data_IF_475488385258
#
_entry.id   IF_475488385258
#
_cell.length_a   1.000
_cell.length_b   1.000
_cell.length_c   1.000
_cell.angle_alpha   90.00
_cell.angle_beta   90.00
_cell.angle_gamma   90.00
#
_symmetry.space_group_name_H-M   'P 1'
#
loop_
_entity.id
_entity.type
_entity.pdbx_description
1 polymer ?
#
# COMPACT_ATOMS: atom_id res chain seq x y z
N UNK A 1 -4.80 -3.00 22.23
CA UNK A 1 -5.08 -3.10 20.98
C UNK A 1 -4.38 -3.93 20.41
N UNK A 2 -5.13 -4.42 18.84
CA UNK A 2 -3.60 -5.40 18.20
C UNK A 2 -3.11 -4.51 17.00
N UNK A 3 -2.49 -4.81 16.31
CA UNK A 3 -2.27 -4.17 15.02
C UNK A 3 -3.35 -3.63 13.79
N UNK A 4 -3.96 -5.29 14.04
CA UNK A 4 -5.16 -4.48 12.60
C UNK A 4 -5.96 -3.36 13.38
N UNK A 5 -6.28 -3.30 14.68
CA UNK A 5 -7.05 -2.26 15.47
C UNK A 5 -6.15 -0.60 15.59
N UNK A 6 -5.42 -1.16 15.50
CA UNK A 6 -4.26 -0.01 15.18
C UNK A 6 -4.17 0.70 13.83
N UNK A 7 -4.32 -0.47 12.53
CA UNK A 7 -4.39 0.39 11.72
C UNK A 7 -5.68 0.74 11.16
N UNK A 8 -6.90 -0.08 11.70
CA UNK A 8 -7.76 0.54 11.88
C UNK A 8 -8.22 2.50 11.76
N UNK A 9 -8.01 2.28 13.72
CA UNK A 9 -7.66 3.75 14.14
C UNK A 9 -6.94 4.97 13.26
N UNK A 10 -6.44 4.60 12.85
CA UNK A 10 -5.13 5.47 12.08
C UNK A 10 -5.63 6.46 10.67
N UNK A 11 -7.20 4.97 10.05
CA UNK A 11 -7.16 5.97 9.11
C UNK A 11 -8.70 6.84 9.43
N UNK A 12 -8.69 8.05 8.51
CA UNK A 12 -9.53 9.05 8.81
C UNK A 12 -10.21 9.13 7.85
N UNK A 13 -10.29 8.97 6.73
CA UNK A 13 -10.91 9.28 5.31
C UNK A 13 -11.27 7.91 4.56
N UNK A 14 -12.51 8.03 3.93
CA UNK A 14 -13.12 7.41 3.29
C UNK A 14 -12.18 7.00 1.74
N UNK A 15 -11.48 7.74 1.21
CA UNK A 15 -10.73 7.28 0.60
C UNK A 15 -9.04 6.79 0.74
N UNK A 16 -8.94 5.64 0.84
CA UNK A 16 -7.70 5.21 1.42
C UNK A 16 -7.28 3.44 0.23
N UNK A 17 -5.70 4.04 -0.25
CA UNK A 17 -5.00 2.94 -1.07
C UNK A 17 -4.28 2.37 -0.24
N UNK A 18 -3.84 1.30 -0.62
CA UNK A 18 -2.61 0.42 -0.53
C UNK A 18 -1.82 0.23 -1.34
N UNK A 19 -0.27 1.10 -0.79
CA UNK A 19 0.69 1.16 -2.10
C UNK A 19 1.70 0.48 -1.59
N UNK A 20 1.96 -0.39 -3.05
CA UNK A 20 3.20 -0.93 -3.29
C UNK A 20 4.54 -0.54 -3.73
N UNK A 21 5.50 -0.88 -3.96
CA UNK A 21 7.12 -0.12 -4.50
C UNK A 21 6.50 -0.37 -5.95
N UNK A 22 7.58 0.83 -6.55
CA UNK A 22 7.37 0.53 -7.75
C UNK A 22 7.34 -1.36 -8.33
N UNK A 23 6.74 -1.33 -9.87
CA UNK A 23 7.03 -2.83 -10.66
C UNK A 23 6.74 -3.74 -9.70
N UNK A 24 5.71 -4.16 -8.63
CA UNK A 24 5.51 -5.03 -7.68
C UNK A 24 5.22 -6.03 -8.21
N UNK A 25 5.98 -6.96 -6.94
CA UNK A 25 6.75 -8.56 -6.99
C UNK A 25 5.40 -9.60 -6.34
N UNK A 26 5.21 -10.72 -6.80
CA UNK A 26 4.15 -11.37 -6.22
C UNK A 26 3.83 -11.31 -4.64
N UNK A 27 5.27 -10.93 -3.74
CA UNK A 27 5.38 -10.31 -2.42
C UNK A 27 4.28 -9.70 -1.82
N UNK A 28 4.66 -8.48 -3.02
CA UNK A 28 4.39 -6.86 -2.66
C UNK A 28 2.67 -6.93 -2.89
N UNK A 29 2.22 -7.49 -3.96
CA UNK A 29 0.99 -7.95 -4.18
C UNK A 29 -0.06 -8.93 -3.50
N UNK A 30 1.06 -9.79 -2.54
CA UNK A 30 0.11 -10.65 -1.80
C UNK A 30 -0.11 -9.95 -0.81
N UNK A 31 0.83 -8.82 0.05
CA UNK A 31 1.00 -7.71 1.19
C UNK A 31 -0.28 -7.26 1.06
N UNK A 32 -0.74 -6.71 0.04
CA UNK A 32 -1.33 -5.40 -0.40
C UNK A 32 -2.55 -6.50 -0.31
N UNK A 33 -3.02 -7.44 -1.03
CA UNK A 33 -4.51 -7.73 -1.40
C UNK A 33 -4.71 -8.50 0.27
N UNK A 34 -4.08 -9.15 1.02
CA UNK A 34 -3.99 -9.49 2.49
C UNK A 34 -4.68 -8.75 3.15
N UNK A 35 -4.40 -7.27 3.02
CA UNK A 35 -4.33 -6.52 4.25
C UNK A 35 -5.79 -5.88 3.26
N UNK A 36 -6.01 -5.41 2.02
CA UNK A 36 -6.97 -5.69 1.45
C UNK A 36 -8.36 -6.21 2.54
N UNK A 37 -7.73 -7.49 1.92
CA UNK A 37 -9.46 -8.30 2.68
C UNK A 37 -9.49 -8.09 4.02
N UNK A 38 -8.76 -7.93 4.67
CA UNK A 38 -8.61 -7.59 6.40
C UNK A 38 -9.42 -6.21 6.79
N UNK A 39 -8.98 -5.19 5.74
CA UNK A 39 -9.49 -3.69 5.84
C UNK A 39 -11.37 -4.25 5.37
N UNK A 40 -11.60 -5.05 4.35
CA UNK A 40 -12.35 -5.43 3.51
C UNK A 40 -13.89 -5.88 4.63
N UNK A 41 -13.03 -6.67 5.46
CA UNK A 41 -14.12 -7.40 6.34
C UNK A 41 -14.36 -6.37 7.60
N UNK A 42 -13.66 -5.26 7.98
CA UNK A 42 -13.99 -4.31 8.98
C UNK A 42 -14.35 -3.07 8.20
N UNK A 43 -15.20 -3.19 7.07
CA UNK A 43 -16.10 -2.08 6.43
C UNK A 43 -15.13 -1.05 5.52
N UNK A 44 -14.01 -1.51 5.39
CA UNK A 44 -12.63 -0.21 4.75
C UNK A 44 -12.59 -0.59 3.45
N UNK A 45 -12.99 -0.21 2.43
CA UNK A 45 -12.71 0.05 1.22
C UNK A 45 -11.29 0.42 0.80
N UNK A 46 -10.42 0.03 0.87
CA UNK A 46 -9.05 0.27 0.51
C UNK A 46 -8.63 -0.21 -0.78
N UNK A 47 -8.42 0.71 -2.05
CA UNK A 47 -7.64 0.41 -3.26
C UNK A 47 -6.45 -0.01 -3.46
N UNK A 48 -5.88 -0.81 -4.16
CA UNK A 48 -4.12 -1.24 -4.44
C UNK A 48 -4.14 -0.32 -5.41
N UNK A 49 -2.75 0.34 -5.33
CA UNK A 49 -2.30 1.03 -6.22
C UNK A 49 -0.81 0.74 -6.36
N UNK A 50 -0.19 1.02 -7.75
CA UNK A 50 1.69 0.54 -7.52
C UNK A 50 1.65 1.94 -9.07
N UNK A 51 2.85 2.01 -9.20
CA UNK A 51 3.41 2.98 -10.36
C UNK A 51 4.82 1.88 -10.77
N UNK A 52 4.48 2.41 -12.52
CA UNK A 52 4.93 1.00 -13.62
C UNK A 52 4.34 -0.38 -13.77
N UNK A 53 4.75 -1.05 -14.41
CA UNK A 53 4.14 -2.33 -15.06
C UNK A 53 4.16 -3.42 -14.35
N UNK A 54 3.23 -4.27 -14.62
CA UNK A 54 3.45 -5.74 -13.80
C UNK A 54 3.93 -6.51 -14.69
N UNK A 55 5.01 -6.34 -15.11
CA UNK A 55 6.07 -7.24 -16.33
C UNK A 55 6.53 -8.39 -15.83
N UNK A 56 6.19 -9.25 -14.44
CA UNK A 56 6.78 -10.81 -13.90
C UNK A 56 5.40 -11.61 -14.65
N UNK A 57 5.59 -12.15 -15.18
CA UNK A 57 4.12 -13.23 -15.65
C UNK A 57 3.90 -13.95 -14.46
N UNK A 58 4.46 -14.33 -13.50
CA UNK A 58 4.00 -14.90 -12.08
C UNK A 58 2.85 -13.59 -11.28
N UNK A 59 3.57 -12.79 -11.19
CA UNK A 59 2.81 -12.00 -10.89
C UNK A 59 1.38 -11.32 -11.66
N UNK A 60 1.66 -11.46 -12.40
CA UNK A 60 0.42 -10.88 -13.35
C UNK A 60 -0.37 -12.03 -13.38
N UNK A 61 0.13 -13.54 -13.43
CA UNK A 61 -1.33 -14.49 -13.27
C UNK A 61 -1.75 -14.61 -12.19
N UNK A 62 -0.99 -13.98 -10.93
CA UNK A 62 -1.86 -14.19 -9.60
C UNK A 62 -2.61 -13.43 -9.37
N UNK A 63 -2.48 -11.77 -10.26
CA UNK A 63 -3.40 -10.81 -10.68
C UNK A 63 -5.07 -11.31 -10.95
N UNK A 64 -4.70 -12.51 -11.50
CA UNK A 64 -5.33 -12.71 -13.08
C UNK A 64 -6.49 -14.00 -11.83
N UNK A 65 -5.52 -14.85 -11.78
CA UNK A 65 -6.67 -16.20 -11.34
C UNK A 65 -7.23 -15.67 -9.96
N UNK A 66 -6.71 -14.39 -9.02
CA UNK A 66 -7.14 -14.33 -8.25
C UNK A 66 -8.28 -13.28 -7.60
N UNK A 67 -8.43 -12.93 -8.90
CA UNK A 67 -8.98 -11.61 -9.81
C UNK A 67 -8.83 -10.36 -8.79
N UNK A 68 -7.43 -10.64 -8.28
CA UNK A 68 -6.77 -9.07 -7.35
C UNK A 68 -6.90 -7.48 -8.07
N UNK A 69 -8.18 -6.57 -7.39
CA UNK A 69 -8.51 -5.20 -8.37
C UNK A 69 -7.33 -4.10 -7.81
N UNK A 70 -6.15 -3.99 -9.16
CA UNK A 70 -5.44 -3.07 -8.26
C UNK A 70 -5.33 -1.94 -9.64
N UNK A 71 -4.78 -0.83 -9.17
CA UNK A 71 -4.66 0.26 -10.20
C UNK A 71 -3.51 0.54 -10.32
N UNK A 72 -2.64 1.17 -11.90
CA UNK A 72 -1.62 1.60 -11.72
C UNK A 72 -1.83 3.31 -11.96
N UNK A 73 -0.52 3.60 -11.25
CA UNK A 73 -0.53 4.83 -11.11
C UNK A 73 -0.10 5.81 -12.46
N UNK A 74 -0.86 6.76 -12.84
CA UNK A 74 -0.76 7.20 -13.94
C UNK A 74 -0.20 8.96 -13.61
N UNK A 75 -0.92 9.71 -13.26
CA UNK A 75 -0.76 10.75 -12.96
C UNK A 75 -1.26 11.52 -11.23
N UNK A 76 -0.62 12.43 -10.87
CA UNK A 76 -1.06 13.05 -9.69
C UNK A 76 -2.77 13.73 -9.85
N UNK A 77 -2.78 13.74 -10.69
CA UNK A 77 -4.29 13.91 -10.87
C UNK A 77 -5.63 13.19 -10.02
N UNK A 78 -4.50 11.57 -10.53
CA UNK A 78 -5.94 10.90 -9.90
C UNK A 78 -6.15 10.56 -7.96
N UNK A 79 -4.99 11.74 -6.72
CA UNK A 79 -5.00 11.53 -5.96
C UNK A 79 -5.44 13.12 -5.60
N UNK A 80 -5.67 13.13 -4.15
CA UNK A 80 -6.26 14.44 -3.80
C UNK A 80 -5.09 14.17 -2.40
N UNK A 81 -4.69 15.52 -2.07
CA UNK A 81 -3.71 15.29 -0.99
C UNK A 81 -4.05 14.84 0.36
N UNK A 82 -5.40 14.93 0.36
CA UNK A 82 -6.27 14.43 1.83
C UNK A 82 -6.57 12.55 1.63
N UNK A 83 -6.15 12.26 0.37
CA UNK A 83 -6.49 10.65 0.45
C UNK A 83 -5.27 10.17 1.04
N UNK A 84 -5.56 8.71 2.40
CA UNK A 84 -4.96 8.06 3.13
C UNK A 84 -4.25 7.36 2.14
N UNK A 85 -3.28 6.70 2.75
CA UNK A 85 -1.74 5.77 2.22
C UNK A 85 -1.44 5.14 2.68
N UNK A 86 -1.79 4.04 2.28
CA UNK A 86 -0.98 2.59 3.57
C UNK A 86 0.22 1.91 2.54
N UNK A 87 1.24 2.04 3.11
CA UNK A 87 2.88 1.30 2.34
C UNK A 87 2.76 0.43 2.95
N UNK A 88 3.08 -0.98 2.20
CA UNK A 88 3.21 -1.80 2.18
C UNK A 88 4.33 -2.72 1.73
N UNK A 89 5.22 -3.50 2.00
CA UNK A 89 6.70 -3.86 1.35
C UNK A 89 7.67 -2.56 1.07
N UNK A 90 7.56 -1.38 1.12
CA UNK A 90 8.22 -0.09 1.15
C UNK A 90 8.10 0.65 2.08
N UNK A 91 8.83 1.69 1.83
CA UNK A 91 8.95 2.59 2.67
C UNK A 91 9.03 4.34 2.19
N UNK A 92 8.33 5.56 2.39
CA UNK A 92 8.57 6.46 2.29
C UNK A 92 9.70 6.83 2.16
N UNK A 93 10.39 7.82 0.39
CA UNK A 93 11.87 8.25 0.33
C UNK A 93 12.60 7.23 -0.35
N UNK A 94 12.19 5.76 0.09
CA UNK A 94 13.08 5.03 -0.98
C UNK A 94 13.07 5.05 -2.35
N UNK A 95 13.92 4.89 -2.66
CA UNK A 95 14.28 5.30 -4.76
C UNK A 95 13.34 4.10 -5.35
N UNK A 96 12.57 3.16 -4.51
CA UNK A 96 11.91 1.90 -5.39
C UNK A 96 10.25 2.30 -5.16
N UNK A 97 10.09 3.45 -4.56
CA UNK A 97 8.53 3.73 -4.70
C UNK A 97 8.44 5.54 -4.87
N UNK A 98 7.24 5.43 -5.59
CA UNK A 98 6.92 7.01 -5.99
C UNK A 98 6.42 7.83 -4.90
N UNK A 99 6.20 9.00 -4.92
CA UNK A 99 5.02 9.62 -3.52
C UNK A 99 4.15 10.11 -4.33
N UNK A 100 2.77 9.56 -4.33
CA UNK A 100 1.75 10.04 -4.79
C UNK A 100 1.23 10.83 -4.33
N UNK A 101 0.33 12.06 -4.81
CA UNK A 101 -0.22 13.41 -4.23
C UNK A 101 -1.25 12.87 -2.79
N UNK A 102 -0.69 12.13 -2.04
CA UNK A 102 -1.63 11.74 -0.76
C UNK A 102 -1.19 11.44 1.08
N UNK A 103 -1.25 11.17 2.06
CA UNK A 103 -0.64 11.01 2.96
C UNK A 103 -0.30 10.11 3.15
N UNK A 104 1.15 9.43 3.35
CA UNK A 104 1.16 8.30 3.77
C UNK A 104 1.46 8.20 5.19
N UNK A 105 0.38 7.65 5.35
CA UNK A 105 0.02 7.63 7.44
C UNK A 105 0.41 6.35 7.87
N UNK A 106 0.43 5.62 7.19
CA UNK A 106 1.34 3.68 7.62
C UNK A 106 2.03 3.59 6.98
N UNK A 107 3.04 2.66 7.44
CA UNK A 107 4.23 1.29 6.57
C UNK A 107 3.97 0.71 7.06
N UNK A 108 3.90 -0.52 6.69
CA UNK A 108 4.17 -1.96 7.15
C UNK A 108 5.12 -2.47 6.32
N UNK A 109 6.32 -2.63 7.08
CA UNK A 109 7.28 -3.15 6.14
C UNK A 109 8.21 -4.29 6.79
N UNK A 110 8.93 -4.96 6.25
CA UNK A 110 10.36 -5.52 6.43
C UNK A 110 11.83 -5.38 6.13
N UNK A 111 11.77 -4.53 5.58
CA UNK A 111 13.53 -3.72 4.74
C UNK A 111 13.93 -2.71 5.79
N UNK A 112 15.42 -2.61 5.73
CA UNK A 112 16.09 -1.80 6.62
C UNK A 112 15.42 -0.19 6.58
N UNK A 113 15.47 0.32 8.07
CA UNK A 113 15.14 1.95 7.92
C UNK A 113 16.58 2.83 7.76
N UNK A 114 16.12 3.80 6.63
CA UNK A 114 17.10 4.42 6.07
C UNK A 114 17.06 5.94 6.76
N UNK A 115 15.82 6.21 6.34
CA UNK A 115 14.91 7.48 7.17
C UNK A 115 13.65 7.43 7.76
N UNK A 116 14.04 8.42 8.75
CA UNK A 116 12.77 8.18 9.81
C UNK A 116 11.78 9.28 9.70
N UNK A 117 10.73 8.79 9.03
CA UNK A 117 9.43 8.95 8.71
C UNK A 117 8.35 9.25 10.04
N UNK A 118 7.34 10.24 9.71
CA UNK A 118 6.12 10.18 10.93
C UNK A 118 4.99 9.49 10.45
N UNK A 119 5.33 8.54 10.45
CA UNK A 119 3.39 7.63 10.38
C UNK A 119 3.06 7.44 11.67
N UNK A 120 1.43 7.66 11.20
CA UNK A 120 0.26 7.46 12.53
C UNK A 120 0.44 6.03 13.15
N UNK A 121 1.08 4.99 12.19
CA UNK A 121 1.44 3.58 12.77
C UNK A 121 2.34 3.09 11.52
N UNK A 122 2.97 2.43 12.62
CA UNK A 122 3.89 2.07 11.66
C UNK A 122 4.79 0.36 11.97
N UNK A 123 4.70 -0.71 11.51
CA UNK A 123 4.98 -1.79 11.98
C UNK A 123 6.16 -2.36 11.23
N UNK A 124 7.80 -2.02 11.48
CA UNK A 124 8.52 -2.28 9.98
C UNK A 124 9.67 -3.23 11.26
N UNK A 125 9.93 -4.06 10.37
CA UNK A 125 10.40 -5.35 10.99
C UNK A 125 11.59 -6.10 10.02
N UNK A 126 12.93 -5.48 10.24
CA UNK A 126 14.14 -5.89 9.19
C UNK A 126 14.62 -7.12 9.73
#
# INVERSE_FOLDING_TARGET
>A
MNCLEEVIASISTERVFIQTHNFPDPDAIACAYGLSELLKAKGIDAEICYKGSIDRTVTAKMVRLLNINVKEYISFEEFNKEDEIILVDAQKGNSNIIDMNGQEIICIDHHPVYEHIDYRFCDIRP
#
